data_IF_077700763084
#
_entry.id   IF_077700763084
#
_cell.length_a   1.000
_cell.length_b   1.000
_cell.length_c   1.000
_cell.angle_alpha   90.00
_cell.angle_beta   90.00
_cell.angle_gamma   90.00
#
_symmetry.space_group_name_H-M   'P 1'
#
loop_
_entity.id
_entity.type
_entity.pdbx_description
1 polymer ?
#
# COMPACT_ATOMS: atom_id res chain seq x y z
N UNK A 1 1.03 -30.21 18.04
CA UNK A 1 0.82 -28.44 17.69
C UNK A 1 1.39 -27.71 16.95
N UNK A 2 0.88 -27.63 15.43
CA UNK A 2 1.48 -26.44 14.67
C UNK A 2 1.59 -25.24 15.48
N UNK A 3 2.84 -24.70 15.48
CA UNK A 3 3.15 -23.25 15.98
C UNK A 3 2.38 -22.11 15.11
N UNK A 4 1.49 -21.62 15.92
CA UNK A 4 1.25 -20.38 14.76
C UNK A 4 2.18 -19.84 14.16
N UNK A 5 2.79 -19.64 13.15
CA UNK A 5 3.90 -18.44 12.90
C UNK A 5 3.07 -17.59 12.28
N UNK A 6 3.44 -16.64 13.36
CA UNK A 6 3.27 -14.57 12.25
C UNK A 6 3.63 -14.18 11.03
N UNK A 7 3.38 -13.66 10.70
CA UNK A 7 3.91 -12.99 9.52
C UNK A 7 3.87 -11.63 9.48
N UNK A 8 5.12 -10.71 10.05
CA UNK A 8 4.71 -9.01 9.30
C UNK A 8 4.84 -9.32 7.77
N UNK A 9 4.55 -8.08 7.20
CA UNK A 9 4.15 -7.83 6.09
C UNK A 9 5.51 -6.29 5.65
N UNK A 10 6.55 -7.03 4.97
CA UNK A 10 7.78 -5.76 4.83
C UNK A 10 7.01 -5.25 3.50
N UNK A 11 6.88 -3.76 3.40
CA UNK A 11 7.12 -3.11 2.01
C UNK A 11 8.01 -1.59 2.25
N UNK A 12 8.83 -1.58 1.16
CA UNK A 12 10.20 -1.33 0.94
C UNK A 12 9.93 -0.85 -0.30
N UNK A 13 10.88 0.16 -0.47
CA UNK A 13 11.13 1.21 -2.02
C UNK A 13 12.48 0.52 -2.48
N UNK A 14 12.69 0.82 -3.66
CA UNK A 14 14.18 0.09 -4.16
C UNK A 14 15.15 1.01 -3.64
N UNK A 15 16.59 0.69 -3.42
CA UNK A 15 17.56 0.44 -3.12
C UNK A 15 17.94 0.07 -1.56
N UNK A 16 16.80 -0.02 -0.94
CA UNK A 16 16.70 -0.52 0.28
C UNK A 16 16.86 -1.84 0.82
N UNK A 17 17.61 -2.73 0.05
CA UNK A 17 16.93 -4.14 0.40
C UNK A 17 18.18 -4.60 1.49
N UNK A 18 19.27 -3.67 1.61
CA UNK A 18 20.13 -3.96 2.82
C UNK A 18 19.34 -4.17 4.15
N UNK A 19 18.72 -2.71 4.47
CA UNK A 19 17.69 -2.94 5.49
C UNK A 19 16.87 -3.65 5.49
N UNK A 20 16.02 -4.10 4.31
CA UNK A 20 15.20 -5.47 4.15
C UNK A 20 15.67 -6.57 4.44
N UNK A 21 16.83 -6.69 4.42
CA UNK A 21 17.37 -8.22 5.03
C UNK A 21 17.93 -8.39 6.52
N UNK A 22 18.61 -6.83 6.53
CA UNK A 22 18.45 -6.24 8.37
C UNK A 22 17.42 -6.86 8.93
N UNK A 23 16.31 -6.51 8.57
CA UNK A 23 14.52 -6.56 9.19
C UNK A 23 14.52 -8.19 9.49
N UNK A 24 13.97 -8.75 8.23
CA UNK A 24 14.11 -10.52 8.09
C UNK A 24 14.88 -11.08 8.91
N UNK A 25 16.16 -11.13 8.96
CA UNK A 25 17.11 -11.80 9.93
C UNK A 25 16.51 -11.47 11.41
N UNK A 26 15.82 -10.54 11.94
CA UNK A 26 15.50 -10.17 13.20
C UNK A 26 14.07 -10.61 13.15
N UNK A 27 12.93 -10.30 12.62
CA UNK A 27 12.01 -10.93 12.35
C UNK A 27 12.16 -12.60 12.34
N UNK A 28 12.74 -13.03 11.39
CA UNK A 28 13.39 -14.66 11.67
C UNK A 28 13.96 -15.72 13.64
N UNK A 29 14.45 -14.52 13.92
CA UNK A 29 15.25 -14.58 15.37
C UNK A 29 13.78 -14.57 16.59
N UNK A 30 12.89 -13.81 16.30
CA UNK A 30 11.51 -13.40 16.89
C UNK A 30 10.40 -14.40 16.56
N UNK A 31 10.94 -15.26 15.60
CA UNK A 31 10.12 -16.40 15.23
C UNK A 31 8.81 -16.39 14.67
N UNK A 32 9.09 -14.94 13.66
CA UNK A 32 8.11 -14.58 12.65
C UNK A 32 8.50 -14.59 11.00
N UNK A 33 7.95 -14.87 10.12
CA UNK A 33 7.90 -15.59 8.42
C UNK A 33 7.92 -14.14 7.92
N UNK A 34 8.69 -13.61 7.50
CA UNK A 34 8.19 -12.30 7.01
C UNK A 34 7.92 -12.45 5.64
N UNK A 35 6.69 -11.84 5.30
CA UNK A 35 6.30 -11.72 3.77
C UNK A 35 6.92 -10.35 3.07
N UNK A 36 7.64 -10.01 1.86
CA UNK A 36 8.12 -9.11 1.32
C UNK A 36 7.34 -8.53 0.36
N UNK A 37 7.26 -7.40 0.03
CA UNK A 37 6.51 -6.94 -0.58
C UNK A 37 7.09 -5.65 -1.29
N UNK A 38 7.81 -5.51 -2.20
CA UNK A 38 8.58 -4.36 -2.82
C UNK A 38 7.21 -3.53 -3.74
N UNK A 39 7.59 -1.98 -3.14
CA UNK A 39 6.78 -1.19 -3.46
C UNK A 39 7.26 -0.18 -4.67
N UNK A 40 6.62 0.18 -5.56
CA UNK A 40 7.43 1.04 -6.36
C UNK A 40 7.24 2.76 -5.56
N UNK A 41 8.42 3.83 -5.58
CA UNK A 41 8.29 4.46 -5.16
C UNK A 41 7.29 5.87 -5.25
N UNK A 42 7.13 5.84 -6.44
CA UNK A 42 6.02 6.81 -6.77
C UNK A 42 4.45 6.43 -6.15
N UNK A 43 3.81 7.25 -5.36
CA UNK A 43 2.45 7.12 -4.63
C UNK A 43 1.83 7.63 -5.40
N UNK A 44 1.13 8.26 -6.10
CA UNK A 44 0.43 9.40 -6.84
C UNK A 44 -1.17 8.53 -7.50
N UNK A 45 -0.38 6.85 -7.61
CA UNK A 45 -1.64 5.97 -7.72
C UNK A 45 -1.40 4.66 -7.41
N UNK A 46 -2.16 4.62 -6.09
CA UNK A 46 -1.91 3.19 -5.65
C UNK A 46 -2.46 1.93 -6.35
N UNK A 47 -3.11 2.51 -7.43
CA UNK A 47 -3.43 0.93 -7.99
C UNK A 47 -3.09 0.40 -8.77
N UNK A 48 -1.98 1.30 -9.69
CA UNK A 48 -0.89 0.45 -9.97
C UNK A 48 0.29 -0.46 -9.48
N UNK A 49 0.42 0.45 -8.32
CA UNK A 49 1.45 -0.62 -7.65
C UNK A 49 1.04 -2.07 -6.39
N UNK A 50 -0.21 -2.38 -7.01
CA UNK A 50 -0.79 -3.52 -6.30
C UNK A 50 -0.77 -4.75 -7.56
N UNK A 51 0.24 -4.64 -8.19
CA UNK A 51 1.04 -5.66 -9.22
C UNK A 51 1.87 -6.79 -8.19
N UNK A 52 1.59 -7.98 -8.53
CA UNK A 52 2.75 -8.81 -8.11
C UNK A 52 4.16 -9.20 -8.85
N UNK A 53 4.82 -8.58 -8.36
CA UNK A 53 6.33 -8.73 -8.71
C UNK A 53 7.32 -7.15 -8.89
N UNK A 54 8.11 -6.94 -9.98
CA UNK A 54 8.61 -5.78 -9.92
C UNK A 54 7.49 -5.14 -10.98
N UNK A 55 7.67 -3.90 -10.27
CA UNK A 55 7.13 -2.62 -10.42
C UNK A 55 7.87 -1.44 -10.51
N UNK A 56 8.10 -0.94 -11.71
CA UNK A 56 9.26 0.40 -11.67
C UNK A 56 8.25 1.43 -11.35
N UNK A 57 8.65 2.27 -10.98
CA UNK A 57 7.82 3.69 -10.55
C UNK A 57 7.98 4.62 -12.39
N UNK A 58 7.21 5.01 -12.50
CA UNK A 58 6.75 5.63 -14.08
C UNK A 58 7.36 7.04 -13.43
N UNK A 59 8.70 7.02 -14.31
CA UNK A 59 9.69 8.25 -14.52
C UNK A 59 8.40 9.62 -14.84
N UNK A 60 7.21 9.47 -14.96
CA UNK A 60 6.33 10.98 -15.21
C UNK A 60 5.10 10.89 -14.14
N UNK A 61 5.66 11.81 -13.30
CA UNK A 61 4.89 12.09 -12.11
C UNK A 61 3.38 12.88 -12.88
N UNK A 62 3.73 13.24 -13.92
CA UNK A 62 2.19 14.01 -14.44
C UNK A 62 0.92 12.91 -15.34
N UNK A 63 2.03 11.88 -15.76
CA UNK A 63 1.02 10.76 -16.20
C UNK A 63 0.48 10.13 -15.22
N UNK A 64 0.71 9.76 -13.81
CA UNK A 64 -0.21 8.97 -12.80
C UNK A 64 -0.58 10.14 -12.51
N UNK A 65 -0.87 11.38 -12.17
CA UNK A 65 -1.46 12.53 -11.65
C UNK A 65 -2.80 12.64 -12.77
N UNK A 66 -2.45 12.67 -14.30
CA UNK A 66 -3.56 12.59 -15.36
C UNK A 66 -4.35 11.54 -15.19
N UNK A 67 -3.77 10.41 -14.84
CA UNK A 67 -4.43 8.90 -14.71
C UNK A 67 -4.92 8.49 -13.24
N UNK A 68 -4.93 9.36 -12.34
CA UNK A 68 -5.45 8.94 -10.84
C UNK A 68 -6.52 8.97 -10.98
N UNK A 69 -7.74 9.45 -11.80
CA UNK A 69 -9.25 9.16 -12.01
C UNK A 69 -9.39 8.21 -13.08
N UNK A 70 -9.20 7.28 -13.68
CA UNK A 70 -9.85 6.67 -14.76
C UNK A 70 -10.63 5.85 -14.16
N UNK A 71 -10.97 5.57 -12.75
CA UNK A 71 -11.99 4.91 -12.71
C UNK A 71 -13.23 5.45 -13.32
N UNK A 72 -13.31 6.39 -13.42
CA UNK A 72 -14.94 7.28 -13.86
C UNK A 72 -15.35 6.23 -15.35
N UNK A 73 -14.52 6.05 -16.04
CA UNK A 73 -14.85 5.28 -16.92
C UNK A 73 -15.85 4.14 -16.68
N UNK A 74 -15.86 3.07 -15.61
CA UNK A 74 -16.15 2.23 -15.47
C UNK A 74 -16.86 2.07 -13.66
N UNK A 75 -16.54 2.77 -12.84
CA UNK A 75 -17.05 3.12 -11.74
C UNK A 75 -18.93 3.19 -11.08
N UNK A 76 -19.44 1.90 -11.17
CA UNK A 76 -20.66 1.97 -11.03
C UNK A 76 -21.13 1.27 -9.63
N UNK A 77 -22.40 1.20 -9.23
CA UNK A 77 -22.73 -0.04 -8.45
C UNK A 77 -22.38 -0.83 -8.32
N UNK A 78 -22.86 -1.49 -9.60
CA UNK A 78 -22.29 -3.24 -9.78
C UNK A 78 -20.90 -3.57 -9.91
N UNK A 79 -19.72 -2.67 -10.23
CA UNK A 79 -18.71 -2.94 -10.06
C UNK A 79 -17.81 -2.89 -8.93
N UNK A 80 -18.90 -2.00 -7.62
CA UNK A 80 -18.09 -1.82 -6.25
C UNK A 80 -19.08 -3.14 -5.77
N UNK A 81 -19.81 -3.07 -5.81
CA UNK A 81 -20.41 -4.67 -4.87
C UNK A 81 -19.81 -5.94 -5.19
N UNK A 82 -19.60 -6.15 -6.45
CA UNK A 82 -19.05 -7.23 -6.94
C UNK A 82 -17.70 -7.26 -6.40
N UNK A 83 -16.65 -6.24 -6.38
CA UNK A 83 -15.51 -5.82 -5.94
C UNK A 83 -15.57 -6.27 -4.12
N UNK A 84 -16.36 -5.73 -3.74
CA UNK A 84 -16.77 -6.22 -2.29
C UNK A 84 -16.84 -7.15 -1.42
N UNK A 85 -17.91 -8.38 -2.52
CA UNK A 85 -18.31 -9.51 -2.64
C UNK A 85 -17.18 -10.35 -2.68
N UNK A 86 -15.65 -9.80 -3.58
CA UNK A 86 -14.68 -10.90 -4.11
C UNK A 86 -13.83 -10.61 -3.04
N UNK A 87 -14.00 -9.99 -2.51
CA UNK A 87 -12.64 -9.55 -1.38
C UNK A 87 -13.50 -10.22 -0.04
N UNK A 88 -14.85 -10.02 0.13
CA UNK A 88 -15.13 -11.29 1.61
C UNK A 88 -15.24 -12.64 1.29
N UNK A 89 -15.13 -13.20 0.22
CA UNK A 89 -15.28 -14.26 -0.29
C UNK A 89 -13.86 -14.81 -0.08
N UNK A 90 -12.91 -13.92 -0.47
CA UNK A 90 -10.68 -14.04 -0.53
C UNK A 90 -10.44 -14.11 0.94
N UNK A 91 -11.38 -13.27 1.66
CA UNK A 91 -10.78 -13.61 3.17
C UNK A 91 -11.64 -14.57 4.14
N UNK A 92 -13.05 -14.74 3.59
CA UNK A 92 -13.14 -15.84 4.36
C UNK A 92 -12.78 -16.74 3.80
N UNK A 93 -12.02 -17.64 2.86
CA UNK A 93 -11.38 -18.58 1.60
C UNK A 93 -10.19 -19.01 3.19
N UNK A 94 -9.96 -17.66 3.38
CA UNK A 94 -8.49 -17.43 3.71
C UNK A 94 -8.09 -16.64 5.65
N UNK A 95 -9.64 -17.08 5.84
CA UNK A 95 -9.41 -16.45 7.51
C UNK A 95 -8.38 -16.92 8.37
N UNK A 96 -7.81 -17.90 8.23
CA UNK A 96 -7.27 -18.47 9.02
C UNK A 96 -5.30 -17.81 8.91
N UNK A 97 -5.36 -17.55 7.81
CA UNK A 97 -4.31 -16.90 7.27
C UNK A 97 -3.62 -15.67 7.75
N UNK A 98 -5.22 -15.20 7.71
CA UNK A 98 -5.68 -13.94 7.64
C UNK A 98 -5.20 -13.15 9.45
N UNK A 99 -5.72 -14.27 10.23
CA UNK A 99 -5.44 -13.76 11.49
C UNK A 99 -3.92 -14.25 12.22
N UNK A 100 -3.18 -14.84 11.29
CA UNK A 100 -1.69 -14.90 11.65
C UNK A 100 -0.87 -13.53 11.00
N UNK A 101 -1.54 -12.59 10.75
CA UNK A 101 -1.18 -11.19 10.07
C UNK A 101 -0.33 -10.57 11.32
N UNK A 102 0.51 -10.11 11.29
CA UNK A 102 1.39 -9.50 12.25
C UNK A 102 1.40 -8.26 12.56
N UNK A 103 0.98 -7.61 11.59
CA UNK A 103 1.11 -6.13 10.70
C UNK A 103 2.21 -5.83 9.91
N UNK A 104 1.88 -4.57 9.25
CA UNK A 104 3.10 -4.29 8.12
C UNK A 104 4.45 -3.60 9.23
N UNK A 105 5.78 -3.77 8.35
CA UNK A 105 6.53 -3.40 8.59
C UNK A 105 6.32 -2.39 7.12
N UNK A 106 6.60 -0.85 7.48
CA UNK A 106 6.91 -0.21 6.33
C UNK A 106 7.92 0.56 6.54
N UNK A 107 9.39 0.86 5.49
CA UNK A 107 10.28 1.60 5.01
C UNK A 107 9.58 2.81 3.79
N UNK A 108 9.44 3.61 4.46
CA UNK A 108 9.14 4.69 3.48
C UNK A 108 10.14 5.79 3.69
N UNK A 109 10.34 6.15 2.15
CA UNK A 109 11.16 7.08 1.75
C UNK A 109 10.50 8.96 1.85
N UNK A 110 11.60 9.57 2.72
CA UNK A 110 11.13 10.96 2.65
C UNK A 110 12.08 11.73 1.62
N UNK A 111 11.93 12.75 1.03
CA UNK A 111 12.37 13.70 0.44
C UNK A 111 12.65 13.67 -0.91
N UNK A 112 11.00 13.30 -1.26
CA UNK A 112 10.93 13.39 -3.07
C UNK A 112 10.93 14.82 -3.46
N UNK A 113 11.24 14.94 -4.70
CA UNK A 113 11.93 16.37 -5.46
C UNK A 113 9.84 16.63 -5.87
N UNK A 114 10.18 17.90 -5.23
CA UNK A 114 8.81 18.87 -5.04
C UNK A 114 7.80 18.31 -6.75
N UNK A 115 6.92 18.32 -6.73
CA UNK A 115 6.32 17.96 -8.21
C UNK A 115 4.60 18.42 -8.37
N UNK A 116 4.53 19.70 -8.84
CA UNK A 116 3.17 20.21 -9.41
C UNK A 116 3.00 19.91 -10.41
N UNK A 117 1.01 19.56 -10.19
CA UNK A 117 0.42 18.96 -11.19
C UNK A 117 -0.11 19.46 -12.23
N UNK A 118 0.13 19.70 -12.98
CA UNK A 118 -1.09 20.81 -14.32
C UNK A 118 -2.13 19.71 -14.52
N UNK A 119 -2.70 20.71 -13.87
CA UNK A 119 -4.53 20.11 -13.88
C UNK A 119 -4.92 19.95 -15.77
N UNK A 120 -5.12 19.24 -16.70
CA UNK A 120 -5.55 19.14 -18.03
C UNK A 120 -7.09 18.61 -18.27
N UNK A 121 -7.66 19.35 -19.25
CA UNK A 121 -9.48 19.03 -19.42
C UNK A 121 -9.50 17.75 -20.38
N UNK A 122 -8.34 16.64 -19.86
CA UNK A 122 -8.28 15.56 -20.64
C UNK A 122 -8.55 14.72 -19.51
N UNK A 123 -7.73 14.99 -18.11
CA UNK A 123 -8.08 14.00 -16.95
C UNK A 123 -9.58 14.02 -16.64
N UNK A 124 -9.60 12.55 -16.17
CA UNK A 124 -11.34 12.25 -15.60
C UNK A 124 -11.18 12.32 -14.35
N UNK A 125 -12.86 12.86 -13.79
CA UNK A 125 -13.26 13.30 -12.83
C UNK A 125 -14.19 12.56 -12.25
N UNK A 126 -14.15 12.09 -10.84
CA UNK A 126 -15.32 11.32 -10.79
C UNK A 126 -16.47 12.44 -10.72
N UNK A 127 -17.97 12.07 -11.16
CA UNK A 127 -19.38 12.76 -10.62
C UNK A 127 -18.89 12.41 -8.80
N UNK A 128 -20.04 13.10 -8.53
CA UNK A 128 -20.33 12.89 -7.27
C UNK A 128 -21.21 11.60 -6.88
N UNK A 129 -21.86 11.35 -7.52
CA UNK A 129 -21.88 9.74 -7.51
C UNK A 129 -21.14 8.65 -7.48
N UNK A 130 -20.30 8.70 -8.25
CA UNK A 130 -18.73 8.12 -8.33
C UNK A 130 -18.04 8.06 -6.80
N UNK A 131 -17.85 9.79 -6.84
CA UNK A 131 -17.33 10.01 -5.53
C UNK A 131 -17.75 9.25 -4.34
N UNK A 132 -18.95 8.84 -4.14
CA UNK A 132 -19.67 8.58 -3.10
C UNK A 132 -20.02 7.03 -2.81
N UNK A 133 -19.98 6.52 -4.44
CA UNK A 133 -19.59 5.33 -4.46
C UNK A 133 -18.07 4.95 -3.94
N UNK A 134 -17.22 5.29 -4.35
CA UNK A 134 -15.51 5.78 -3.82
C UNK A 134 -15.61 5.42 -2.29
N UNK A 135 -16.52 6.65 -1.63
CA UNK A 135 -15.89 6.11 -0.49
C UNK A 135 -16.63 5.17 0.55
N UNK A 136 -17.49 4.97 -0.07
CA UNK A 136 -18.54 3.79 0.27
C UNK A 136 -17.96 2.09 0.09
N UNK A 137 -17.13 1.92 -1.13
CA UNK A 137 -16.15 0.97 -1.71
C UNK A 137 -14.80 1.14 -0.70
N UNK A 138 -14.51 2.48 -0.29
CA UNK A 138 -13.67 2.11 0.75
C UNK A 138 -14.05 2.17 2.27
N UNK A 139 -14.87 2.51 2.74
CA UNK A 139 -15.47 1.61 3.94
C UNK A 139 -15.82 0.57 4.06
N UNK A 140 -16.48 -0.03 3.43
CA UNK A 140 -16.70 -1.48 3.17
C UNK A 140 -15.65 -2.29 3.35
N UNK A 141 -14.66 -2.06 2.36
CA UNK A 141 -13.33 -2.34 2.56
C UNK A 141 -12.47 -2.51 3.56
N UNK A 142 -12.73 -1.58 4.12
CA UNK A 142 -11.75 -1.37 5.65
C UNK A 142 -12.51 -2.28 6.88
N UNK A 143 -13.88 -1.91 7.00
CA UNK A 143 -15.08 -2.95 7.49
C UNK A 143 -14.68 -4.28 7.30
N UNK A 144 -14.28 -4.88 5.86
CA UNK A 144 -14.23 -6.19 5.85
C UNK A 144 -12.35 -6.36 6.68
N UNK A 145 -11.80 -6.17 5.77
CA UNK A 145 -10.26 -5.90 6.50
C UNK A 145 -10.35 -6.17 7.87
N UNK A 146 -10.84 -5.31 8.82
CA UNK A 146 -11.24 -5.17 9.91
C UNK A 146 -11.74 -6.79 11.21
N UNK A 147 -12.74 -6.96 10.03
CA UNK A 147 -13.50 -8.22 10.87
C UNK A 147 -12.46 -9.77 10.53
N UNK A 148 -11.46 -9.18 9.76
CA UNK A 148 -10.79 -11.16 9.28
C UNK A 148 -9.33 -10.74 9.94
N UNK A 149 -9.07 -9.42 10.03
CA UNK A 149 -7.45 -8.50 10.88
C UNK A 149 -7.69 -7.10 11.55
N UNK A 150 -8.40 -7.72 12.78
CA UNK A 150 -8.69 -6.95 13.73
C UNK A 150 -7.26 -5.61 14.39
N UNK A 151 -7.34 -4.43 13.92
CA UNK A 151 -6.62 -3.55 14.41
C UNK A 151 -5.76 -3.34 15.72
N UNK A 152 -6.76 -3.95 16.39
CA UNK A 152 -6.28 -4.48 18.17
C UNK A 152 -5.34 -5.34 18.05
N UNK A 153 -5.51 -6.61 17.52
CA UNK A 153 -4.70 -7.56 17.17
C UNK A 153 -3.33 -7.62 16.58
N UNK A 154 -2.81 -6.47 16.03
CA UNK A 154 -1.43 -6.83 14.96
C UNK A 154 -1.14 -4.74 15.65
N UNK A 155 0.63 -5.02 15.77
CA UNK A 155 1.12 -4.15 15.72
C UNK A 155 1.16 -3.48 14.46
N UNK A 156 2.47 -1.95 14.19
CA UNK A 156 2.86 -1.63 13.03
C UNK A 156 4.02 -0.90 13.22
N UNK A 157 5.14 -0.94 12.28
CA UNK A 157 6.18 -0.39 12.27
C UNK A 157 6.30 0.54 10.79
N UNK A 158 6.48 1.83 10.91
CA UNK A 158 7.20 2.47 10.34
C UNK A 158 8.20 3.48 9.93
N UNK A 159 9.08 3.03 9.04
CA UNK A 159 10.72 3.34 9.51
C UNK A 159 10.68 4.77 8.26
N UNK A 160 10.89 5.17 8.99
CA UNK A 160 11.01 6.96 7.72
C UNK A 160 12.58 6.93 7.30
N UNK A 161 13.20 6.84 6.06
CA UNK A 161 13.96 6.79 4.95
C UNK A 161 13.84 7.86 4.43
N UNK A 162 15.28 9.29 5.08
CA UNK A 162 14.84 10.26 4.26
C UNK A 162 16.26 10.25 3.17
N UNK A 163 16.32 11.42 2.17
CA UNK A 163 16.90 11.42 1.35
C UNK A 163 17.40 13.15 1.38
N UNK A 164 18.15 13.37 0.85
CA UNK A 164 18.97 14.48 0.34
C UNK A 164 18.30 15.77 -0.11
N UNK A 165 16.92 15.16 -0.68
CA UNK A 165 15.67 16.13 -1.01
C UNK A 165 14.79 16.60 -0.17
N UNK A 166 14.94 16.23 1.38
CA UNK A 166 14.43 16.10 2.23
C UNK A 166 14.76 17.56 2.79
N UNK A 167 15.86 18.44 2.59
CA UNK A 167 16.37 19.86 2.78
C UNK A 167 17.89 19.88 2.50
N UNK A 168 18.23 21.16 2.52
CA UNK A 168 19.31 21.49 2.28
C UNK A 168 20.60 21.13 3.40
N UNK A 169 19.87 20.92 5.15
CA UNK A 169 20.48 20.26 6.40
C UNK A 169 20.92 18.92 5.97
N UNK A 170 20.29 17.89 4.94
CA UNK A 170 20.46 16.70 5.04
C UNK A 170 22.03 15.86 5.45
N UNK A 171 22.85 16.39 4.49
CA UNK A 171 24.11 16.19 5.33
C UNK A 171 24.26 16.34 6.38
N UNK A 172 24.12 17.15 7.73
CA UNK A 172 24.76 17.69 8.99
C UNK A 172 23.96 17.06 9.71
N UNK A 173 22.56 16.57 9.28
CA UNK A 173 21.76 15.85 10.35
C UNK A 173 22.10 14.04 10.14
N UNK A 174 22.23 13.73 8.93
CA UNK A 174 22.05 12.22 8.35
C UNK A 174 23.92 11.87 7.73
#
# INVERSE_FOLDING_TARGET
>A
MDAQCFFPFIRYAIGQERMVRAAVNQFEKMGLSPVIYRAPTARVNRRLTARPGYAATPANKQYDYDHRMDDALFLDKAFVERKISIMRGAYETRKKLAREYAGPAVIEVFGERPFEPVNKKESLRLSEKQQKLSVYAASESSKIVNEYIPQSEYSFTIIAYPLPEVGENFHEIF
#
